data_IF_289847612809
#
_entry.id   IF_289847612809
#
_cell.length_a   1.000
_cell.length_b   1.000
_cell.length_c   1.000
_cell.angle_alpha   90.00
_cell.angle_beta   90.00
_cell.angle_gamma   90.00
#
_symmetry.space_group_name_H-M   'P 1'
#
loop_
_entity.id
_entity.type
_entity.pdbx_description
1 polymer ?
#
# COMPACT_ATOMS: atom_id res chain seq x y z
N UNK A 1 -3.12 21.52 -22.09
CA UNK A 1 -1.66 21.16 -21.47
C UNK A 1 -2.01 19.71 -20.89
N UNK A 2 -1.52 18.49 -21.22
CA UNK A 2 -1.64 16.84 -21.13
C UNK A 2 -1.66 17.30 -19.51
N UNK A 3 -2.91 16.30 -19.35
CA UNK A 3 -3.28 15.90 -17.76
C UNK A 3 -1.74 15.07 -17.13
N UNK A 4 -1.56 15.55 -15.88
CA UNK A 4 -0.66 14.57 -15.10
C UNK A 4 -1.23 13.90 -14.42
N UNK A 5 -0.84 12.78 -14.47
CA UNK A 5 -1.05 11.47 -13.34
C UNK A 5 -0.47 11.75 -12.16
N UNK A 6 -1.26 11.65 -11.42
CA UNK A 6 -0.75 12.02 -9.31
C UNK A 6 -1.73 10.55 -8.43
N UNK A 7 -0.48 10.61 -7.95
CA UNK A 7 -0.45 9.00 -7.25
C UNK A 7 0.25 8.99 -6.08
N UNK A 8 0.08 7.76 -5.17
CA UNK A 8 1.23 7.61 -4.37
C UNK A 8 1.98 5.99 -4.51
N UNK A 9 3.31 6.08 -3.85
CA UNK A 9 3.72 4.65 -3.41
C UNK A 9 3.74 4.03 -2.02
N UNK A 10 3.10 3.45 -1.41
CA UNK A 10 3.21 2.18 -0.47
C UNK A 10 4.45 1.43 0.11
N UNK A 11 4.64 1.34 0.99
CA UNK A 11 6.31 0.44 1.10
C UNK A 11 5.41 -0.47 1.99
N UNK A 12 4.10 -0.69 2.37
CA UNK A 12 3.21 -1.70 3.42
C UNK A 12 4.24 -1.88 4.80
N UNK A 13 4.59 -0.88 4.87
CA UNK A 13 5.73 -1.19 6.60
C UNK A 13 4.87 -1.48 7.81
N UNK A 14 5.22 -2.96 8.79
CA UNK A 14 4.94 -2.94 9.86
C UNK A 14 5.87 -3.43 10.97
N UNK A 15 6.73 -2.59 12.00
CA UNK A 15 7.56 -3.02 12.87
C UNK A 15 6.89 -3.10 14.09
N UNK A 16 6.64 -4.52 14.64
CA UNK A 16 6.58 -4.46 16.21
C UNK A 16 7.60 -4.54 16.56
N UNK A 17 7.59 -2.82 16.90
CA UNK A 17 8.41 -1.89 17.72
C UNK A 17 7.33 -1.81 19.51
N UNK A 18 8.12 -2.76 20.12
CA UNK A 18 7.59 -2.41 21.34
C UNK A 18 7.32 -0.99 21.82
N UNK A 19 5.76 -0.64 22.41
CA UNK A 19 5.65 0.69 22.54
C UNK A 19 6.27 1.57 23.55
N UNK A 20 7.50 2.10 23.48
CA UNK A 20 8.53 2.21 24.34
C UNK A 20 8.28 3.96 24.33
N UNK A 21 7.70 4.82 25.60
CA UNK A 21 7.26 6.05 25.73
C UNK A 21 6.18 6.24 25.10
N UNK A 22 4.82 5.39 25.34
CA UNK A 22 3.45 6.13 25.39
C UNK A 22 3.45 6.35 23.81
N UNK A 23 4.10 5.57 22.49
CA UNK A 23 3.64 5.62 21.11
C UNK A 23 3.01 4.36 20.69
N UNK A 24 1.68 4.65 20.29
CA UNK A 24 0.98 3.80 19.66
C UNK A 24 2.01 2.47 19.36
N UNK A 25 1.29 1.11 19.48
CA UNK A 25 1.73 0.24 18.71
C UNK A 25 1.89 0.34 17.43
N UNK A 26 3.32 0.42 16.68
CA UNK A 26 2.80 -0.14 14.98
C UNK A 26 2.07 -1.24 14.77
N UNK A 27 1.31 -1.30 13.53
CA UNK A 27 0.72 -1.89 12.73
C UNK A 27 0.92 -2.97 12.89
N UNK A 28 0.51 -4.88 13.17
CA UNK A 28 0.35 -5.97 13.01
C UNK A 28 0.43 -5.98 11.25
N UNK A 29 0.88 -6.84 10.79
CA UNK A 29 0.70 -7.09 9.59
C UNK A 29 -0.76 -7.24 8.82
N UNK A 30 -1.97 -7.81 9.54
CA UNK A 30 -3.08 -7.33 9.00
C UNK A 30 -3.56 -5.97 9.05
N UNK A 31 -3.15 -5.10 10.13
CA UNK A 31 -3.80 -3.65 10.35
C UNK A 31 -2.82 -3.10 8.80
N UNK A 32 -1.81 -3.63 8.70
CA UNK A 32 -0.76 -2.90 7.63
C UNK A 32 -1.64 -3.33 6.05
N UNK A 33 -2.30 -4.08 5.81
CA UNK A 33 -2.86 -4.83 4.96
C UNK A 33 -4.21 -4.32 5.13
N UNK A 34 -4.94 -4.05 5.69
CA UNK A 34 -6.04 -3.16 5.96
C UNK A 34 -6.04 -1.27 5.26
N UNK A 35 -5.15 -0.89 5.41
CA UNK A 35 -4.70 0.13 5.93
C UNK A 35 -4.39 0.91 4.30
N UNK A 36 -3.74 -0.61 3.80
CA UNK A 36 -3.33 -0.72 2.45
C UNK A 36 -4.52 -0.44 1.48
N UNK A 37 -5.39 -1.20 1.39
CA UNK A 37 -6.78 -1.23 0.96
C UNK A 37 -7.25 -0.50 0.99
N UNK A 38 -7.71 0.32 2.28
CA UNK A 38 -8.17 1.58 2.74
C UNK A 38 -7.76 2.99 1.64
N UNK A 39 -6.34 2.73 1.99
CA UNK A 39 -6.10 3.85 0.99
C UNK A 39 -5.85 3.86 -0.33
N UNK A 40 -6.14 2.57 -0.94
CA UNK A 40 -6.90 2.59 -2.43
C UNK A 40 -7.98 3.64 -2.57
N UNK A 41 -8.99 3.04 -1.55
CA UNK A 41 -10.36 3.18 -1.80
C UNK A 41 -10.63 4.76 -1.48
N UNK A 42 -9.80 5.39 -0.38
CA UNK A 42 -9.70 6.89 0.05
C UNK A 42 -9.12 7.54 -1.22
N UNK A 43 -8.08 7.27 -1.82
CA UNK A 43 -7.22 7.72 -2.85
C UNK A 43 -8.13 7.55 -3.93
N UNK A 44 -8.67 6.80 -4.41
CA UNK A 44 -10.13 6.95 -5.62
C UNK A 44 -11.26 7.94 -4.77
N UNK A 45 -11.42 8.33 -3.78
CA UNK A 45 -12.33 8.69 -3.67
C UNK A 45 -11.89 10.16 -3.82
N UNK A 46 -10.66 10.50 -3.30
CA UNK A 46 -9.70 12.04 -3.58
C UNK A 46 -9.77 12.03 -4.87
N UNK A 47 -9.55 11.21 -5.94
CA UNK A 47 -9.64 11.70 -7.34
C UNK A 47 -8.17 11.53 -7.82
N UNK A 48 -7.33 10.82 -7.25
CA UNK A 48 -5.94 10.00 -7.82
C UNK A 48 -6.05 9.51 -8.51
N UNK A 49 -5.12 9.46 -9.77
CA UNK A 49 -5.32 8.30 -10.86
C UNK A 49 -4.23 7.17 -10.46
N UNK A 50 -3.44 6.93 -9.34
CA UNK A 50 -3.19 5.84 -8.97
C UNK A 50 -2.48 5.51 -7.91
N UNK A 51 -2.30 4.21 -7.56
CA UNK A 51 -1.57 3.55 -5.96
C UNK A 51 -0.87 2.81 -6.34
N UNK A 52 0.18 2.57 -5.83
CA UNK A 52 1.43 1.43 -6.22
C UNK A 52 2.06 1.14 -4.60
N UNK A 53 2.14 -0.12 -4.77
CA UNK A 53 2.72 -1.03 -3.98
C UNK A 53 4.22 -1.32 -4.37
N UNK A 54 5.13 -1.34 -3.34
CA UNK A 54 6.70 -2.05 -3.07
C UNK A 54 6.93 -2.59 -2.17
N UNK A 55 7.34 -4.03 -2.93
CA UNK A 55 7.41 -5.23 -2.13
C UNK A 55 9.50 -5.07 -1.64
N UNK A 56 9.22 -6.12 -0.53
CA UNK A 56 10.08 -6.45 0.04
C UNK A 56 10.55 -7.63 0.71
N UNK A 57 11.41 -8.60 0.62
CA UNK A 57 11.37 -9.97 0.95
C UNK A 57 12.86 -9.92 2.38
N UNK A 58 12.39 -10.79 3.09
CA UNK A 58 13.27 -10.80 4.30
C UNK A 58 12.78 -9.50 5.48
N UNK A 59 12.15 -8.78 5.44
CA UNK A 59 11.66 -7.41 5.95
C UNK A 59 10.35 -7.51 6.96
N UNK A 60 9.78 -6.73 7.56
CA UNK A 60 8.60 -6.91 8.40
C UNK A 60 8.04 -6.08 7.14
N UNK A 61 7.55 -5.87 5.85
CA UNK A 61 6.90 -5.44 4.85
C UNK A 61 6.10 -6.40 3.77
N UNK A 62 5.74 -5.95 2.74
CA UNK A 62 4.52 -6.79 2.30
C UNK A 62 5.63 -7.58 1.18
N UNK A 63 5.43 -8.93 0.98
CA UNK A 63 6.83 -9.54 0.24
C UNK A 63 5.88 -10.15 -1.40
N UNK A 64 4.35 -10.26 -1.99
CA UNK A 64 3.76 -10.31 -2.63
C UNK A 64 3.05 -9.52 -3.55
N UNK A 65 3.01 -8.93 -4.38
CA UNK A 65 2.66 -8.06 -4.76
C UNK A 65 0.87 -8.12 -5.30
N UNK A 66 0.84 -9.30 -6.15
CA UNK A 66 -0.74 -9.92 -6.79
C UNK A 66 -1.46 -9.99 -5.75
N UNK A 67 -1.66 -10.52 -4.33
CA UNK A 67 -2.81 -10.73 -3.56
C UNK A 67 -3.05 -9.46 -2.90
N UNK A 68 -2.30 -8.35 -2.54
CA UNK A 68 -2.46 -7.22 -2.38
C UNK A 68 -3.42 -6.07 -3.23
N UNK A 69 -2.55 -6.23 -4.26
CA UNK A 69 -2.96 -5.38 -5.98
C UNK A 69 -4.67 -6.18 -5.91
N UNK A 70 -4.78 -7.85 -5.60
CA UNK A 70 -6.64 -7.68 -5.86
C UNK A 70 -7.39 -7.70 -4.65
N UNK A 71 -6.50 -7.78 -3.77
CA UNK A 71 -7.23 -7.12 -2.25
C UNK A 71 -8.28 -5.77 -2.84
N UNK A 72 -7.10 -4.52 -3.06
CA UNK A 72 -7.53 -3.44 -4.02
C UNK A 72 -8.34 -3.30 -5.04
N UNK A 73 -8.26 -4.33 -5.76
CA UNK A 73 -8.53 -4.08 -7.30
C UNK A 73 -10.31 -4.16 -6.57
N UNK A 74 -10.39 -5.20 -6.01
CA UNK A 74 -11.80 -5.84 -5.10
C UNK A 74 -12.40 -4.66 -4.60
N UNK A 75 -12.08 -3.66 -3.97
CA UNK A 75 -12.41 -2.49 -3.69
C UNK A 75 -12.81 -1.01 -4.04
N UNK A 76 -11.59 -1.01 -5.16
CA UNK A 76 -11.81 -0.20 -6.30
C UNK A 76 -12.06 -0.24 -7.21
N UNK A 77 -12.60 1.01 -8.38
CA UNK A 77 -13.26 0.57 -9.78
C UNK A 77 -12.34 1.61 -10.75
N UNK A 78 -11.93 2.53 -10.74
CA UNK A 78 -11.01 3.57 -11.60
C UNK A 78 -9.71 3.94 -11.30
N UNK A 79 -9.27 3.67 -9.69
CA UNK A 79 -7.66 4.23 -9.47
C UNK A 79 -7.13 3.32 -10.40
N UNK A 80 -5.91 3.62 -11.07
CA UNK A 80 -5.03 2.32 -11.49
C UNK A 80 -4.02 2.00 -10.23
N UNK A 81 -4.04 0.78 -10.41
CA UNK A 81 -3.48 -0.24 -9.04
C UNK A 81 -2.24 -1.00 -10.01
N UNK A 82 -0.47 -0.73 -9.26
CA UNK A 82 0.53 -1.52 -9.45
C UNK A 82 1.65 -1.87 -8.82
N UNK A 83 2.79 -1.96 -9.21
CA UNK A 83 3.77 -2.47 -8.39
C UNK A 83 4.89 -1.06 -8.35
N UNK A 84 5.73 -0.60 -7.44
CA UNK A 84 6.59 0.08 -7.93
C UNK A 84 7.77 -0.80 -7.28
N UNK A 85 8.60 -1.08 -7.13
CA UNK A 85 8.58 -2.47 -8.66
C UNK A 85 8.48 -3.71 -7.86
N UNK A 86 8.40 -4.07 -9.16
CA UNK A 86 8.40 -5.90 -9.27
C UNK A 86 9.90 -5.81 -9.47
N UNK A 87 10.70 -6.76 -8.46
CA UNK A 87 12.34 -6.75 -8.71
C UNK A 87 12.56 -8.16 -9.73
N UNK A 88 12.71 -8.57 -11.29
CA UNK A 88 12.56 -9.33 -11.77
C UNK A 88 14.02 -10.14 -12.19
N UNK A 89 15.12 -9.35 -11.14
CA UNK A 89 16.31 -9.83 -11.57
C UNK A 89 16.74 -11.05 -10.53
#
# INVERSE_FOLDING_TARGET
MTKKHLGFLNFGHWIHRDPVGGRPAEPDAKAALDDVVQMAVDAEAAGLDGAWIRIHHFQRMFSSPFPILTAMAARTQRIHLGTGVIDLR
#
